data_IF_000113871631
#
_entry.id   IF_000113871631
#
_cell.length_a   1.000
_cell.length_b   1.000
_cell.length_c   1.000
_cell.angle_alpha   90.00
_cell.angle_beta   90.00
_cell.angle_gamma   90.00
#
_symmetry.space_group_name_H-M   'P 1'
#
loop_
_entity.id
_entity.type
_entity.pdbx_description
1 polymer ?
#
# COMPACT_ATOMS: atom_id res chain seq x y z
N UNK A 1 -0.01 -37.28 20.59
CA UNK A 1 1.03 -36.10 19.61
C UNK A 1 0.76 -35.24 18.58
N UNK A 2 -0.46 -34.99 19.10
CA UNK A 2 -1.31 -34.12 17.69
C UNK A 2 -1.50 -32.65 18.09
N UNK A 3 -1.13 -32.65 19.56
CA UNK A 3 -1.40 -31.20 20.40
C UNK A 3 -0.27 -29.79 19.85
N UNK A 4 1.19 -30.55 19.78
CA UNK A 4 1.90 -29.79 19.95
C UNK A 4 2.31 -28.87 17.99
N UNK A 5 1.58 -29.59 17.44
CA UNK A 5 1.47 -28.86 16.38
C UNK A 5 0.21 -28.10 15.51
N UNK A 6 -1.04 -28.00 16.38
CA UNK A 6 -2.01 -26.84 16.73
C UNK A 6 -1.38 -25.86 17.28
N UNK A 7 -0.97 -26.15 18.83
CA UNK A 7 -0.41 -24.90 19.76
C UNK A 7 0.43 -24.04 18.92
N UNK A 8 1.79 -24.21 18.02
CA UNK A 8 2.47 -24.23 16.88
C UNK A 8 1.97 -23.32 16.08
N UNK A 9 1.06 -23.71 15.58
CA UNK A 9 0.29 -22.83 14.44
C UNK A 9 -0.96 -21.68 15.12
N UNK A 10 -1.61 -22.06 16.27
CA UNK A 10 -2.35 -20.86 17.08
C UNK A 10 -1.52 -19.89 17.21
N UNK A 11 -0.23 -20.20 18.11
CA UNK A 11 0.90 -19.26 18.85
C UNK A 11 1.53 -18.46 17.41
N UNK A 12 1.71 -18.81 16.07
CA UNK A 12 1.84 -18.61 15.09
C UNK A 12 0.73 -17.74 14.48
N UNK A 13 -0.42 -17.77 14.85
CA UNK A 13 -1.32 -16.81 14.23
C UNK A 13 -1.61 -15.59 15.06
N UNK A 14 -1.57 -15.88 16.91
CA UNK A 14 -1.68 -14.91 17.50
C UNK A 14 -1.03 -13.90 17.48
N UNK A 15 0.58 -14.54 17.46
CA UNK A 15 1.83 -13.50 16.79
C UNK A 15 1.54 -12.26 16.12
N UNK A 16 1.17 -12.91 14.77
CA UNK A 16 0.90 -12.38 13.56
C UNK A 16 0.04 -11.42 13.47
N UNK A 17 -1.37 -11.68 14.44
CA UNK A 17 -2.42 -10.92 14.65
C UNK A 17 -1.85 -9.69 16.05
N UNK A 18 -0.81 -10.01 16.94
CA UNK A 18 -0.44 -8.87 17.71
C UNK A 18 0.32 -8.06 17.40
N UNK A 19 1.49 -8.44 15.87
CA UNK A 19 2.16 -7.77 15.27
C UNK A 19 1.17 -6.33 14.46
N UNK A 20 0.31 -7.13 13.48
CA UNK A 20 -0.44 -6.36 12.76
C UNK A 20 -1.20 -5.45 13.82
N UNK A 21 -1.66 -5.61 14.91
CA UNK A 21 -2.42 -4.74 15.80
C UNK A 21 -0.97 -3.86 16.20
N UNK A 22 -0.04 -3.91 16.58
CA UNK A 22 0.92 -3.01 17.18
C UNK A 22 2.02 -2.00 16.13
N UNK A 23 1.90 -2.57 14.98
CA UNK A 23 2.21 -1.88 13.79
C UNK A 23 0.96 -0.78 13.53
N UNK A 24 -0.30 -1.28 13.66
CA UNK A 24 -1.60 -0.46 13.35
C UNK A 24 -1.68 0.99 14.24
N UNK A 25 -1.33 0.63 15.57
CA UNK A 25 -1.13 1.62 16.82
C UNK A 25 -0.14 2.66 16.45
N UNK A 26 0.93 2.07 16.01
CA UNK A 26 2.28 2.84 15.90
C UNK A 26 1.86 4.11 14.19
N UNK A 27 1.07 3.26 13.56
CA UNK A 27 1.22 4.24 12.23
C UNK A 27 -0.20 5.32 13.11
N UNK A 28 -1.32 4.93 13.75
CA UNK A 28 -2.33 5.88 14.08
C UNK A 28 -1.47 7.09 15.22
N UNK A 29 -0.77 6.55 15.96
CA UNK A 29 -0.02 7.47 16.64
C UNK A 29 0.78 8.37 16.35
N UNK A 30 2.10 7.90 15.57
CA UNK A 30 2.94 8.79 14.23
C UNK A 30 2.00 9.23 13.42
N UNK A 31 0.89 9.02 12.83
CA UNK A 31 0.01 9.84 12.06
C UNK A 31 0.16 11.17 12.59
N UNK A 32 -0.97 11.05 14.01
CA UNK A 32 -0.83 12.51 15.22
C UNK A 32 -0.09 12.99 15.21
N UNK A 33 1.47 12.46 15.46
CA UNK A 33 2.28 13.32 16.13
C UNK A 33 2.61 13.95 14.56
N UNK A 34 2.45 13.14 13.70
CA UNK A 34 2.84 14.61 12.28
C UNK A 34 1.82 15.19 11.64
N UNK A 35 0.70 15.92 12.36
CA UNK A 35 -0.19 16.96 12.33
C UNK A 35 -1.46 16.12 11.19
N UNK A 36 -1.40 15.03 11.18
CA UNK A 36 -2.35 13.89 10.49
C UNK A 36 -1.54 13.81 9.01
N UNK A 37 -1.92 15.16 8.32
CA UNK A 37 -1.39 14.91 6.66
C UNK A 37 0.28 14.54 6.46
N UNK A 38 1.04 15.29 7.19
CA UNK A 38 2.48 15.18 6.92
C UNK A 38 2.75 14.29 8.02
N UNK A 39 1.89 13.73 8.83
CA UNK A 39 2.13 11.77 9.44
C UNK A 39 1.82 10.74 8.44
N UNK A 40 1.12 10.97 7.63
CA UNK A 40 0.38 10.05 6.74
C UNK A 40 1.21 9.14 5.95
N UNK A 41 1.84 9.93 5.21
CA UNK A 41 2.96 9.30 4.42
C UNK A 41 4.34 8.64 4.95
N UNK A 42 5.13 9.28 5.88
CA UNK A 42 6.21 8.92 6.67
C UNK A 42 5.98 7.62 7.63
N UNK A 43 3.84 7.67 8.03
CA UNK A 43 3.63 6.44 8.82
C UNK A 43 3.68 5.24 8.00
N UNK A 44 3.05 5.70 6.77
CA UNK A 44 2.75 4.71 5.39
C UNK A 44 3.86 4.18 5.22
N UNK A 45 5.25 4.61 5.22
CA UNK A 45 6.24 4.10 4.38
C UNK A 45 7.26 3.02 5.32
N UNK A 46 6.82 3.48 6.51
CA UNK A 46 7.32 3.06 7.81
C UNK A 46 6.58 1.64 7.81
N UNK A 47 5.62 1.74 7.54
CA UNK A 47 4.95 0.21 7.78
C UNK A 47 4.92 -0.45 6.84
N UNK A 48 4.87 -0.01 5.81
CA UNK A 48 5.09 -1.09 4.62
C UNK A 48 6.86 -1.45 4.19
N UNK A 49 8.05 -0.71 5.04
CA UNK A 49 8.84 -0.95 5.66
C UNK A 49 8.97 -2.37 6.08
N UNK A 50 8.17 -2.02 7.34
CA UNK A 50 7.93 -3.44 8.14
C UNK A 50 7.57 -4.89 7.26
N UNK A 51 6.58 -4.29 7.15
CA UNK A 51 5.59 -5.40 6.30
C UNK A 51 6.62 -6.34 5.39
N UNK A 52 6.94 -5.75 4.35
CA UNK A 52 8.29 -5.87 4.01
C UNK A 52 9.13 -6.58 3.98
N UNK A 53 10.12 -6.29 4.99
CA UNK A 53 10.70 -7.46 5.80
C UNK A 53 10.12 -8.55 6.49
N UNK A 54 8.98 -8.70 6.92
CA UNK A 54 8.17 -9.64 7.81
C UNK A 54 8.18 -10.55 6.55
N UNK A 55 7.55 -10.00 5.24
CA UNK A 55 7.45 -10.81 4.09
C UNK A 55 8.03 -11.80 3.22
N UNK A 56 9.56 -10.87 3.67
CA UNK A 56 10.73 -10.94 2.41
C UNK A 56 11.66 -12.05 3.11
N UNK A 57 12.16 -11.33 4.44
CA UNK A 57 13.10 -12.28 5.17
C UNK A 57 13.00 -13.77 6.05
N UNK A 58 11.30 -13.59 6.30
CA UNK A 58 10.69 -14.21 7.73
C UNK A 58 11.15 -14.11 8.66
N UNK A 59 11.49 -13.27 9.10
CA UNK A 59 12.46 -12.43 10.20
C UNK A 59 11.52 -12.11 11.19
N UNK A 60 10.92 -12.60 12.59
CA UNK A 60 10.32 -12.13 13.13
C UNK A 60 10.67 -11.49 14.34
N UNK A 61 11.82 -11.11 14.43
CA UNK A 61 12.57 -10.79 15.65
C UNK A 61 12.95 -9.25 15.06
N UNK A 62 12.18 -8.56 13.55
CA UNK A 62 12.66 -7.25 13.72
C UNK A 62 12.12 -6.37 14.86
N UNK A 63 12.70 -5.50 15.32
CA UNK A 63 12.54 -4.33 16.10
C UNK A 63 11.80 -3.38 15.91
N UNK A 64 10.31 -3.95 15.98
CA UNK A 64 9.21 -3.16 15.60
C UNK A 64 9.21 -1.69 15.62
N UNK A 65 9.22 -0.89 16.60
CA UNK A 65 9.53 0.37 17.19
C UNK A 65 10.34 0.70 16.75
N UNK A 66 11.74 0.45 16.74
CA UNK A 66 13.33 1.36 16.64
C UNK A 66 13.27 1.15 15.12
N UNK A 67 12.76 0.10 14.60
CA UNK A 67 12.63 0.68 13.24
C UNK A 67 11.78 1.33 12.58
N UNK A 68 10.67 0.82 13.12
CA UNK A 68 9.38 1.99 12.80
C UNK A 68 9.77 3.60 12.96
N UNK A 69 10.09 4.20 14.11
CA UNK A 69 10.80 5.54 14.30
C UNK A 69 11.75 5.83 13.64
N UNK A 70 12.90 5.15 13.57
CA UNK A 70 13.88 5.52 12.62
C UNK A 70 13.67 5.45 10.79
N UNK A 71 12.48 4.68 10.84
CA UNK A 71 12.21 4.95 9.15
C UNK A 71 11.33 5.98 9.14
N UNK A 72 10.44 6.34 9.86
CA UNK A 72 9.73 7.57 10.16
C UNK A 72 10.20 8.62 9.79
N UNK A 73 11.10 9.05 10.86
CA UNK A 73 12.35 10.77 10.98
C UNK A 73 13.13 10.94 9.50
N UNK A 74 13.89 9.31 9.62
CA UNK A 74 14.81 9.15 7.70
C UNK A 74 14.10 10.02 7.15
N UNK A 75 13.15 8.99 6.71
CA UNK A 75 11.63 9.65 5.81
C UNK A 75 11.30 10.26 5.39
N UNK A 76 10.62 11.69 6.57
CA UNK A 76 9.62 12.35 6.74
C UNK A 76 9.53 13.31 5.45
N UNK A 77 10.28 14.13 4.93
CA UNK A 77 10.38 14.84 4.05
C UNK A 77 10.01 14.35 2.43
N UNK A 78 10.89 13.37 2.38
CA UNK A 78 11.16 12.16 1.30
C UNK A 78 9.74 12.15 0.94
N UNK A 79 8.99 10.77 2.05
CA UNK A 79 7.84 10.48 1.56
C UNK A 79 6.37 11.48 1.55
N UNK A 80 6.85 12.52 2.65
CA UNK A 80 5.43 14.05 2.68
C UNK A 80 6.26 14.43 0.79
N UNK A 81 6.89 14.29 0.18
CA UNK A 81 6.71 14.93 -1.38
C UNK A 81 5.65 14.11 -2.00
N UNK A 82 5.97 12.87 -1.69
CA UNK A 82 5.22 11.97 -2.11
C UNK A 82 3.76 11.87 -2.18
N UNK A 83 3.27 11.88 -0.86
CA UNK A 83 2.27 11.71 -0.19
C UNK A 83 1.17 13.12 -0.36
N UNK A 84 1.76 14.29 -0.58
CA UNK A 84 1.27 15.21 -0.74
C UNK A 84 0.89 15.45 -2.20
N UNK A 85 1.85 14.33 -2.96
CA UNK A 85 1.29 14.88 -4.66
C UNK A 85 -0.01 13.93 -4.99
N UNK A 86 0.07 12.87 -4.33
CA UNK A 86 -0.55 11.69 -4.08
C UNK A 86 -1.94 12.22 -3.69
N UNK A 87 -2.15 13.31 -2.84
CA UNK A 87 -3.34 13.98 -1.86
C UNK A 87 -3.63 14.89 -2.80
N UNK A 88 -2.93 15.76 -3.48
CA UNK A 88 -3.19 16.82 -4.15
C UNK A 88 -4.14 16.29 -5.31
N UNK A 89 -3.69 15.08 -5.88
CA UNK A 89 -3.99 14.67 -7.19
C UNK A 89 -5.74 13.92 -6.66
N UNK A 90 -5.79 13.36 -5.82
CA UNK A 90 -6.67 12.74 -4.75
C UNK A 90 -7.88 14.18 -4.34
N UNK A 91 -7.58 15.28 -4.13
CA UNK A 91 -8.09 16.27 -4.33
C UNK A 91 -8.18 16.85 -5.45
N UNK A 92 -8.53 16.77 -6.19
CA UNK A 92 -8.26 17.35 -7.98
C UNK A 92 -9.64 16.34 -8.25
N UNK A 93 -9.21 15.33 -7.87
CA UNK A 93 -10.42 14.20 -8.22
C UNK A 93 -11.72 14.37 -7.67
N UNK A 94 -11.38 14.74 -6.33
CA UNK A 94 -12.86 15.07 -5.58
C UNK A 94 -13.53 16.23 -5.99
N UNK A 95 -12.65 17.29 -6.11
CA UNK A 95 -13.70 18.76 -7.56
C UNK A 95 -14.16 18.33 -7.98
N UNK A 96 -13.55 17.29 -9.07
CA UNK A 96 -14.34 16.84 -10.35
C UNK A 96 -15.35 16.16 -10.46
N UNK A 97 -15.26 15.26 -9.48
CA UNK A 97 -16.61 14.57 -9.10
C UNK A 97 -17.97 15.20 -8.43
N UNK A 98 -17.29 16.78 -8.01
CA UNK A 98 -18.47 18.26 -7.12
C UNK A 98 -18.73 18.41 -8.72
N UNK A 99 -18.18 18.62 -9.76
CA UNK A 99 -17.95 19.90 -10.56
C UNK A 99 -18.56 18.97 -11.73
N UNK A 100 -19.02 17.53 -11.75
CA UNK A 100 -19.56 16.55 -12.20
C UNK A 100 -21.10 17.12 -12.60
N UNK A 101 -21.80 17.04 -11.61
CA UNK A 101 -23.50 17.96 -12.07
C UNK A 101 -23.47 19.04 -12.64
N UNK A 102 -22.42 19.85 -12.63
CA UNK A 102 -22.55 21.53 -13.45
C UNK A 102 -22.35 20.87 -15.10
N UNK A 103 -21.74 20.29 -15.56
CA UNK A 103 -21.44 19.94 -16.66
C UNK A 103 -23.00 19.74 -17.66
N UNK A 104 -22.70 20.22 -18.75
CA UNK A 104 -23.90 19.83 -19.73
C UNK A 104 -23.97 18.50 -19.89
N UNK A 105 -25.55 18.51 -20.48
CA UNK A 105 -25.84 16.92 -20.34
C UNK A 105 -24.72 16.07 -21.36
N UNK A 106 -24.65 16.96 -22.38
CA UNK A 106 -24.06 16.85 -23.91
C UNK A 106 -23.01 16.36 -23.48
N UNK A 107 -21.97 16.87 -22.47
CA UNK A 107 -20.75 17.02 -22.32
C UNK A 107 -20.46 15.61 -20.80
N UNK A 108 -21.61 15.57 -20.31
CA UNK A 108 -21.40 15.06 -18.94
C UNK A 108 -20.89 13.32 -19.27
N UNK A 109 -21.60 12.67 -19.92
CA UNK A 109 -20.86 11.29 -20.63
C UNK A 109 -19.70 11.03 -20.55
N UNK A 110 -19.14 11.77 -21.69
CA UNK A 110 -17.74 11.83 -21.96
C UNK A 110 -16.54 12.33 -21.08
N UNK A 111 -17.20 13.10 -20.45
CA UNK A 111 -16.08 13.42 -19.47
C UNK A 111 -16.29 12.61 -18.06
N UNK A 112 -17.20 11.96 -17.60
CA UNK A 112 -17.47 10.84 -16.75
C UNK A 112 -16.30 9.46 -17.23
N UNK A 113 -16.43 9.40 -18.89
CA UNK A 113 -15.91 8.46 -18.78
C UNK A 113 -14.22 8.30 -19.17
N UNK A 114 -14.09 9.67 -19.36
CA UNK A 114 -12.58 9.78 -18.76
C UNK A 114 -12.14 10.23 -17.96
N UNK A 115 -13.06 10.91 -16.66
CA UNK A 115 -12.62 11.24 -14.97
C UNK A 115 -12.24 9.38 -14.57
N UNK A 116 -13.39 8.65 -15.31
CA UNK A 116 -13.20 7.43 -14.55
C UNK A 116 -11.90 6.65 -15.02
N UNK A 117 -11.63 6.93 -16.48
CA UNK A 117 -10.13 6.42 -17.06
C UNK A 117 -8.85 6.49 -16.05
N UNK A 118 -8.74 8.17 -15.87
CA UNK A 118 -7.92 8.33 -14.91
C UNK A 118 -7.58 8.19 -13.27
N UNK A 119 -9.23 8.16 -12.84
CA UNK A 119 -9.13 7.54 -11.68
C UNK A 119 -8.77 5.99 -11.45
N UNK A 120 -9.00 5.40 -12.31
CA UNK A 120 -8.56 3.97 -12.45
C UNK A 120 -6.84 3.95 -12.89
N UNK A 121 -6.30 4.78 -13.77
CA UNK A 121 -4.59 4.80 -13.56
C UNK A 121 -4.62 5.18 -12.09
N UNK A 122 -5.01 6.59 -11.50
CA UNK A 122 -4.89 6.92 -10.23
C UNK A 122 -4.51 5.69 -9.19
N UNK A 123 -5.80 4.41 -9.16
CA UNK A 123 -5.69 3.75 -8.17
C UNK A 123 -4.77 2.72 -8.11
N UNK A 124 -4.28 2.40 -9.60
CA UNK A 124 -3.23 1.45 -10.05
C UNK A 124 -2.23 1.93 -9.53
N UNK A 125 -1.83 3.35 -9.81
CA UNK A 125 -0.15 3.87 -9.22
C UNK A 125 -0.47 3.47 -7.93
N UNK A 126 -1.70 4.25 -7.06
CA UNK A 126 -1.77 4.45 -5.67
C UNK A 126 -1.30 2.67 -4.79
N UNK A 127 -1.94 1.61 -5.80
CA UNK A 127 -1.56 0.59 -5.18
C UNK A 127 0.15 0.05 -5.23
N UNK A 128 0.88 0.61 -6.29
CA UNK A 128 2.14 -0.02 -6.34
C UNK A 128 2.83 1.21 -5.62
N UNK A 129 2.89 2.23 -5.42
CA UNK A 129 3.67 3.43 -5.51
C UNK A 129 4.71 3.45 -4.17
N UNK A 130 3.43 3.25 -3.20
CA UNK A 130 4.26 2.58 -1.52
C UNK A 130 5.34 1.25 -1.58
N UNK A 131 4.81 0.16 -1.83
CA UNK A 131 5.65 -1.06 -2.36
C UNK A 131 6.69 -0.74 -3.26
N UNK A 132 6.64 0.15 -4.07
CA UNK A 132 7.90 0.40 -5.27
C UNK A 132 8.83 1.59 -4.14
N UNK A 133 8.43 2.47 -3.25
CA UNK A 133 8.95 3.11 -2.89
C UNK A 133 9.84 2.47 -1.65
N UNK A 134 9.27 1.77 -1.05
CA UNK A 134 10.22 1.11 0.08
C UNK A 134 10.70 -0.34 -0.97
N UNK A 135 10.74 -0.68 -1.88
CA UNK A 135 11.17 -1.55 -2.53
C UNK A 135 12.78 -1.55 -3.32
N UNK A 136 12.65 -0.23 -4.23
CA UNK A 136 13.50 0.29 -4.76
C UNK A 136 13.72 1.88 -4.62
N UNK A 137 15.42 2.01 -4.58
CA UNK A 137 15.99 3.42 -4.05
C UNK A 137 15.79 4.10 -5.63
N UNK A 138 15.28 5.17 -5.58
CA UNK A 138 14.51 5.72 -7.46
C UNK A 138 14.58 7.36 -7.11
N UNK A 139 14.49 8.08 -8.33
CA UNK A 139 14.17 9.48 -8.04
C UNK A 139 12.66 9.74 -8.42
N UNK A 140 12.54 10.63 -7.76
CA UNK A 140 11.10 11.78 -7.51
C UNK A 140 10.31 11.10 -8.23
N UNK A 141 10.37 11.30 -9.33
CA UNK A 141 9.53 10.86 -10.56
C UNK A 141 8.93 9.17 -10.99
N UNK A 142 10.27 8.72 -10.64
CA UNK A 142 10.26 7.29 -11.23
C UNK A 142 9.34 6.97 -10.30
N UNK A 143 9.30 7.00 -9.02
CA UNK A 143 8.74 6.47 -7.98
C UNK A 143 7.05 6.30 -8.99
N UNK A 144 6.54 7.31 -9.40
CA UNK A 144 4.90 7.21 -10.10
C UNK A 144 5.07 6.51 -11.29
N UNK A 145 6.16 6.90 -12.53
CA UNK A 145 6.33 6.19 -13.55
C UNK A 145 6.26 4.81 -13.09
N UNK A 146 7.19 3.93 -12.51
CA UNK A 146 7.26 2.78 -12.39
C UNK A 146 5.61 1.87 -11.72
N UNK A 147 5.05 2.53 -10.74
CA UNK A 147 4.18 2.26 -10.07
C UNK A 147 3.27 2.27 -11.15
N UNK A 148 2.93 3.09 -11.94
CA UNK A 148 2.23 2.83 -12.81
C UNK A 148 2.17 1.96 -14.05
N UNK A 149 3.92 1.64 -14.76
CA UNK A 149 4.03 1.06 -15.35
C UNK A 149 4.02 -0.23 -15.02
N UNK A 150 3.89 -0.65 -13.70
CA UNK A 150 4.34 -2.00 -13.13
C UNK A 150 3.15 -2.48 -13.19
N UNK A 151 1.99 -1.74 -12.82
CA UNK A 151 0.91 -1.89 -12.50
C UNK A 151 -0.12 -2.18 -13.74
N UNK A 152 0.11 -1.57 -14.95
CA UNK A 152 0.06 -1.81 -15.91
C UNK A 152 0.05 -2.92 -16.63
N UNK A 153 1.88 -3.22 -16.68
CA UNK A 153 2.02 -4.49 -17.31
C UNK A 153 1.63 -5.74 -16.68
N UNK A 154 0.88 -5.74 -15.46
CA UNK A 154 0.41 -6.94 -14.40
C UNK A 154 -0.75 -6.77 -14.41
N UNK A 155 -1.62 -6.75 -15.48
CA UNK A 155 -3.13 -6.22 -15.15
C UNK A 155 -4.06 -7.27 -14.17
N UNK A 156 -4.00 -8.72 -14.29
CA UNK A 156 -3.99 -10.18 -13.27
C UNK A 156 -3.89 -9.79 -11.82
N UNK A 157 -2.69 -9.63 -11.82
CA UNK A 157 -2.02 -8.91 -10.40
C UNK A 157 -3.02 -7.94 -9.30
N UNK A 158 -3.00 -7.24 -10.26
CA UNK A 158 -3.67 -5.71 -9.69
C UNK A 158 -5.07 -5.76 -9.79
N UNK A 159 -5.68 -6.73 -10.42
CA UNK A 159 -7.14 -7.20 -10.32
C UNK A 159 -7.24 -7.63 -9.37
N UNK A 160 -6.73 -8.83 -8.55
CA UNK A 160 -6.49 -9.74 -7.64
C UNK A 160 -6.20 -8.70 -6.44
N UNK A 161 -5.35 -7.99 -6.56
CA UNK A 161 -5.18 -6.83 -5.52
C UNK A 161 -6.42 -6.33 -4.83
N UNK A 162 -7.02 -5.68 -6.31
CA UNK A 162 -8.11 -4.83 -5.91
C UNK A 162 -8.93 -5.40 -5.02
N UNK A 163 -9.58 -6.52 -5.73
CA UNK A 163 -10.51 -7.88 -5.09
C UNK A 163 -10.13 -7.94 -3.92
N UNK A 164 -8.91 -8.36 -3.47
CA UNK A 164 -8.40 -8.34 -1.88
C UNK A 164 -8.49 -7.02 -0.71
N UNK A 165 -8.45 -5.86 -1.30
CA UNK A 165 -8.78 -4.38 -1.01
C UNK A 165 -10.00 -4.19 -1.04
N UNK A 166 -10.76 -4.85 -1.65
CA UNK A 166 -12.59 -4.47 -2.05
C UNK A 166 -12.95 -6.06 -0.72
N UNK A 167 -12.35 -7.12 -0.22
CA UNK A 167 -13.06 -7.88 0.55
C UNK A 167 -12.36 -7.37 1.89
N UNK A 168 -11.35 -7.21 1.91
CA UNK A 168 -10.76 -6.40 3.46
C UNK A 168 -11.73 -4.80 3.69
N UNK A 169 -12.38 -4.14 2.90
CA UNK A 169 -13.02 -3.08 3.31
C UNK A 169 -14.30 -3.44 3.37
N UNK A 170 -14.68 -4.79 3.03
CA UNK A 170 -16.22 -5.05 3.07
C UNK A 170 -16.38 -5.61 4.75
N UNK A 171 -15.16 -6.62 4.45
CA UNK A 171 -14.99 -7.06 6.19
C UNK A 171 -14.82 -6.23 6.95
N UNK A 172 -14.15 -4.80 7.20
CA UNK A 172 -13.89 -3.77 8.19
C UNK A 172 -15.39 -3.03 8.52
N UNK A 173 -16.20 -2.97 7.44
CA UNK A 173 -17.38 -2.08 7.31
C UNK A 173 -18.64 -3.10 7.99
N UNK A 174 -18.42 -4.71 8.32
CA UNK A 174 -18.97 -5.38 9.06
C UNK A 174 -18.32 -5.37 10.87
N UNK A 175 -17.16 -5.35 10.79
CA UNK A 175 -17.05 -5.35 12.02
C UNK A 175 -16.29 -4.35 11.99
N UNK A 176 -16.44 -2.79 12.47
CA UNK A 176 -15.89 -1.67 13.01
C UNK A 176 -14.90 -1.23 13.65
N UNK A 177 -14.95 -2.66 14.56
CA UNK A 177 -14.15 -2.57 15.90
C UNK A 177 -12.67 -3.46 15.16
N UNK A 178 -12.30 -4.18 14.26
CA UNK A 178 -11.20 -4.26 13.57
C UNK A 178 -10.79 -2.89 12.93
N UNK A 179 -11.61 -2.08 12.60
CA UNK A 179 -10.77 -0.44 11.79
C UNK A 179 -9.48 0.19 12.60
N UNK A 180 -9.36 0.32 13.97
CA UNK A 180 -8.22 0.97 14.57
C UNK A 180 -7.32 0.03 14.87
N UNK A 181 -7.52 -1.34 14.60
CA UNK A 181 -6.22 -2.40 15.24
C UNK A 181 -5.87 -2.55 13.43
N UNK A 182 -6.46 -2.79 13.36
CA UNK A 182 -6.20 -3.82 11.50
C UNK A 182 -6.26 -3.13 9.99
N UNK A 183 -7.23 -1.97 10.05
CA UNK A 183 -7.00 -1.30 8.86
C UNK A 183 -5.96 -1.03 7.89
N UNK A 184 -4.76 -0.02 8.31
CA UNK A 184 -3.77 0.39 7.25
C UNK A 184 -2.90 -1.06 7.31
N UNK A 185 -2.56 -1.79 8.61
CA UNK A 185 -1.94 -3.06 8.46
C UNK A 185 -2.02 -3.98 7.73
N UNK A 186 -3.64 -4.41 7.61
CA UNK A 186 -4.30 -5.39 6.61
C UNK A 186 -3.96 -5.00 5.06
N UNK A 187 -4.10 -3.68 4.73
CA UNK A 187 -4.17 -2.96 3.88
C UNK A 187 -2.58 -3.30 3.18
N UNK A 188 -1.74 -3.05 3.64
CA UNK A 188 -0.27 -2.78 3.66
C UNK A 188 0.47 -4.46 3.39
N UNK A 189 -0.33 -5.71 4.28
CA UNK A 189 0.26 -6.53 4.07
C UNK A 189 -0.37 -7.36 2.48
N UNK A 190 -1.65 -6.61 2.50
CA UNK A 190 -2.61 -7.79 1.10
C UNK A 190 -1.46 -6.98 0.22
N UNK A 191 -1.41 -5.28 0.02
CA UNK A 191 -0.57 -4.64 -1.30
C UNK A 191 0.66 -5.05 -1.55
N UNK A 192 1.66 -5.74 -0.16
CA UNK A 192 2.97 -5.27 -0.32
C UNK A 192 2.95 -7.08 -0.67
N UNK A 193 2.15 -8.12 -0.08
CA UNK A 193 2.55 -9.30 -0.65
C UNK A 193 1.97 -9.95 -2.04
N UNK A 194 1.12 -8.92 -2.62
CA UNK A 194 0.87 -8.63 -3.93
C UNK A 194 1.69 -8.35 -4.85
N UNK A 195 2.31 -6.89 -4.74
CA UNK A 195 3.39 -5.90 -5.39
C UNK A 195 4.35 -7.50 -4.77
N UNK A 196 5.10 -7.62 -3.94
CA UNK A 196 6.44 -8.68 -3.91
C UNK A 196 6.12 -9.66 -5.07
N UNK A 197 5.15 -10.34 -5.28
CA UNK A 197 5.16 -11.62 -5.98
C UNK A 197 4.98 -10.65 -7.41
N UNK A 198 4.64 -9.33 -7.71
CA UNK A 198 5.36 -9.24 -9.22
C UNK A 198 6.28 -8.68 -9.62
N UNK A 199 7.14 -8.18 -8.24
CA UNK A 199 8.88 -7.91 -8.53
C UNK A 199 9.38 -9.07 -8.59
N UNK A 200 9.65 -9.92 -7.75
CA UNK A 200 9.81 -11.54 -8.12
C UNK A 200 9.72 -12.04 -9.69
N UNK A 201 8.67 -11.80 -10.03
CA UNK A 201 8.05 -12.41 -11.54
C UNK A 201 9.14 -11.61 -12.70
N UNK A 202 8.55 -10.41 -12.27
CA UNK A 202 9.71 -9.23 -13.38
C UNK A 202 11.31 -9.52 -12.87
N UNK A 203 11.41 -9.53 -11.87
CA UNK A 203 13.22 -9.75 -11.67
C UNK A 203 13.44 -11.43 -12.25
N UNK A 204 12.92 -12.29 -12.24
CA UNK A 204 12.84 -13.84 -13.30
C UNK A 204 13.28 -13.64 -14.44
N UNK A 205 11.94 -12.61 -14.96
CA UNK A 205 12.69 -12.29 -16.49
C UNK A 205 13.17 -11.78 -17.05
N UNK A 206 14.05 -11.03 -15.99
CA UNK A 206 15.19 -10.28 -16.52
C UNK A 206 16.13 -10.97 -15.98
N UNK A 207 16.35 -11.58 -14.95
CA UNK A 207 17.93 -12.40 -15.37
C UNK A 207 17.96 -13.80 -16.31
N UNK A 208 16.53 -14.50 -16.67
CA UNK A 208 16.65 -15.22 -18.11
C UNK A 208 16.93 -14.36 -19.19
N UNK A 209 16.33 -13.30 -19.31
CA UNK A 209 16.91 -12.62 -20.80
C UNK A 209 18.37 -11.91 -20.78
N UNK A 210 18.88 -11.72 -19.87
CA UNK A 210 20.63 -11.75 -19.51
C UNK A 210 21.38 -12.96 -19.43
N UNK A 211 20.90 -13.97 -19.52
CA UNK A 211 21.30 -15.20 -19.69
C UNK A 211 21.12 -14.95 -21.57
N UNK A 212 20.13 -15.17 -22.14
CA UNK A 212 19.75 -15.34 -23.53
C UNK A 212 20.84 -14.23 -24.63
N UNK A 213 21.52 -13.39 -24.04
CA UNK A 213 21.63 -12.05 -24.77
C UNK A 213 23.27 -12.24 -24.51
#
# INVERSE_FOLDING_TARGET
MRTGLLDGKLYRACEWITRLAYINLLWLVFTVFGLVILGIAPATVALFTIVRKWLLFHDHDVPVLKTFVRTYKGEFWRANRIGLLLMAAAYIFYIDLLYLAHVPIEWRFPFSVALLVIFIFYTVTLLYVFPIYVHYELRFWQYIKYAFLIGMANPLMTLVMLMSVGVLFVLLMYIPGLIPFFSISLLALVVMSGALRVFRKTEERLQVRKQEG
#
